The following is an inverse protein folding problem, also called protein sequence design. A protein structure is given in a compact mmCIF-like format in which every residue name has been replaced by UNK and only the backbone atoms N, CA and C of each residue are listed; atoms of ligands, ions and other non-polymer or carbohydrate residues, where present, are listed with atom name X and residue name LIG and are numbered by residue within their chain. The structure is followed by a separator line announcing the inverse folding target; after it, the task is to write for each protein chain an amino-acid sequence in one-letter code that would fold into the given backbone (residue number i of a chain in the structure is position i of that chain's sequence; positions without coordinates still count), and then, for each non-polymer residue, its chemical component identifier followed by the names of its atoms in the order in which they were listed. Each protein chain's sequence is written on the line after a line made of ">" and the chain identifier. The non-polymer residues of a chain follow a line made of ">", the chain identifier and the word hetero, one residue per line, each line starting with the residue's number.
data_IF_009747976176
#
_entry.id   IF_009747976176
#
_cell.length_a   1.000
_cell.length_b   1.000
_cell.length_c   1.000
_cell.angle_alpha   90.00
_cell.angle_beta   90.00
_cell.angle_gamma   90.00
#
_symmetry.space_group_name_H-M   'P 1'
#
loop_
_entity.id
_entity.type
_entity.pdbx_description
1 polymer ?
#
# COMPACT_ATOMS: atom_id res chain seq x y z
N UNK A 1 4.10 -8.90 -13.43
CA UNK A 1 4.61 -7.61 -12.64
C UNK A 1 3.90 -7.72 -10.85
N UNK A 2 2.89 -8.24 -10.65
CA UNK A 2 1.95 -8.01 -9.78
C UNK A 2 2.78 -8.52 -8.21
N UNK A 3 3.66 -9.68 -8.43
CA UNK A 3 4.22 -9.87 -7.03
C UNK A 3 5.40 -9.09 -6.23
N UNK A 4 5.77 -7.96 -7.55
CA UNK A 4 7.01 -7.52 -6.75
C UNK A 4 6.87 -6.49 -6.26
N UNK A 5 5.69 -5.82 -6.92
CA UNK A 5 5.48 -4.07 -6.31
C UNK A 5 4.52 -4.36 -4.57
N UNK A 6 3.41 -5.71 -5.15
CA UNK A 6 2.80 -6.26 -3.74
C UNK A 6 4.07 -6.68 -2.77
N UNK A 7 5.05 -7.43 -3.31
CA UNK A 7 6.24 -6.91 -2.21
C UNK A 7 7.12 -5.95 -1.76
N UNK A 8 6.55 -4.91 -2.10
CA UNK A 8 7.33 -3.34 -2.00
C UNK A 8 6.69 -3.35 -0.53
N UNK A 9 5.02 -3.29 -0.34
CA UNK A 9 4.20 -2.99 0.39
C UNK A 9 4.53 -4.61 1.08
N UNK A 10 4.23 -5.16 1.19
CA UNK A 10 4.30 -6.25 2.01
C UNK A 10 5.77 -6.60 2.83
N UNK A 11 7.05 -6.05 2.46
CA UNK A 11 8.35 -5.62 2.79
C UNK A 11 8.09 -4.66 3.89
N UNK A 12 7.65 -3.65 3.35
CA UNK A 12 6.74 -2.53 4.56
C UNK A 12 5.89 -3.34 5.67
N UNK A 13 4.74 -4.05 5.31
CA UNK A 13 4.47 -5.27 6.20
C UNK A 13 5.17 -5.98 7.03
N UNK A 14 6.39 -6.30 6.36
CA UNK A 14 6.94 -7.50 7.37
C UNK A 14 7.60 -6.62 8.40
N UNK A 15 8.69 -5.63 8.41
CA UNK A 15 9.11 -4.74 8.82
C UNK A 15 8.23 -4.17 9.82
N UNK A 16 6.89 -3.94 9.97
CA UNK A 16 6.35 -3.88 10.97
C UNK A 16 6.04 -5.16 11.66
N UNK A 17 5.74 -6.07 10.98
CA UNK A 17 5.43 -7.04 12.15
C UNK A 17 6.89 -7.57 13.01
N UNK A 18 7.85 -7.60 11.98
CA UNK A 18 8.90 -7.89 12.74
C UNK A 18 9.68 -7.00 13.49
N UNK A 19 9.66 -5.60 13.27
CA UNK A 19 9.99 -4.41 14.41
C UNK A 19 9.22 -4.44 15.48
N UNK A 20 7.90 -4.91 15.29
CA UNK A 20 6.85 -4.58 16.50
C UNK A 20 6.70 -6.07 17.49
N UNK A 21 7.26 -7.10 17.46
CA UNK A 21 6.72 -8.03 17.87
C UNK A 21 8.02 -7.74 19.29
N UNK A 22 8.84 -7.35 18.55
CA UNK A 22 10.21 -7.36 19.91
C UNK A 22 10.26 -6.22 20.69
N UNK A 23 8.95 -5.52 21.38
CA UNK A 23 8.96 -4.80 21.86
C UNK A 23 8.68 -5.96 23.76
N UNK A 24 8.60 -7.40 23.58
CA UNK A 24 7.68 -7.76 24.78
C UNK A 24 9.23 -7.80 25.86
N UNK A 25 9.88 -7.38 26.12
CA UNK A 25 10.75 -7.68 27.13
C UNK A 25 11.34 -6.31 27.67
N UNK A 26 10.58 -5.62 28.92
CA UNK A 26 11.97 -4.73 29.99
C UNK A 26 12.22 -3.38 29.64
N UNK A 27 12.64 -2.99 30.79
CA UNK A 27 12.42 -1.50 31.24
C UNK A 27 13.96 -0.82 30.12
N UNK A 28 13.54 0.12 29.61
CA UNK A 28 14.20 1.84 29.28
C UNK A 28 15.67 1.51 28.81
N UNK A 29 16.30 0.27 28.64
CA UNK A 29 17.91 0.70 28.37
C UNK A 29 18.32 -0.76 27.20
N UNK A 30 17.68 -1.83 27.11
CA UNK A 30 17.94 -3.52 26.63
C UNK A 30 16.94 -3.05 25.24
N UNK A 31 15.62 -2.50 25.38
CA UNK A 31 14.83 -2.45 24.11
C UNK A 31 15.38 -2.19 22.81
N UNK A 32 16.74 -1.30 22.53
CA UNK A 32 16.99 -0.83 21.23
C UNK A 32 17.83 -2.23 20.51
N UNK A 33 18.56 -2.55 21.64
CA UNK A 33 19.99 -3.71 21.43
C UNK A 33 19.04 -4.96 20.89
N UNK A 34 18.04 -5.20 21.60
CA UNK A 34 17.26 -6.13 21.44
C UNK A 34 16.58 -6.40 20.44
N UNK A 35 15.39 -4.63 20.53
CA UNK A 35 15.03 -4.41 19.11
C UNK A 35 16.17 -4.58 17.74
N UNK A 36 16.96 -4.38 17.66
CA UNK A 36 17.87 -4.12 17.03
C UNK A 36 18.12 -5.22 16.37
N UNK A 37 18.52 -6.28 17.31
CA UNK A 37 18.97 -7.79 17.32
C UNK A 37 17.80 -8.43 16.61
N UNK A 38 16.57 -9.07 17.22
CA UNK A 38 15.63 -9.54 16.74
C UNK A 38 15.03 -9.16 15.94
N UNK A 39 15.04 -7.86 14.86
CA UNK A 39 14.51 -7.41 13.90
C UNK A 39 15.50 -7.86 12.30
N UNK A 40 16.95 -7.95 12.91
CA UNK A 40 17.97 -8.29 12.13
C UNK A 40 17.91 -9.51 11.89
N UNK A 41 17.53 -10.26 12.57
CA UNK A 41 17.62 -12.13 13.20
C UNK A 41 16.61 -12.33 11.89
N UNK A 42 15.35 -11.93 12.32
CA UNK A 42 13.59 -11.77 11.69
C UNK A 42 13.48 -11.58 10.38
N UNK A 43 14.28 -10.47 9.82
CA UNK A 43 14.57 -10.09 8.28
C UNK A 43 15.39 -10.96 7.68
N UNK A 44 16.27 -11.18 8.38
CA UNK A 44 17.35 -12.25 7.67
C UNK A 44 16.39 -13.90 7.31
N UNK A 45 15.83 -14.37 8.20
CA UNK A 45 15.08 -15.21 7.88
C UNK A 45 14.24 -15.04 6.72
N UNK A 46 13.21 -13.94 6.81
CA UNK A 46 12.39 -13.18 5.63
C UNK A 46 13.16 -13.19 4.47
N UNK A 47 14.10 -12.60 4.57
CA UNK A 47 15.25 -12.36 2.86
C UNK A 47 15.76 -13.83 2.69
N UNK A 48 15.71 -15.06 3.44
CA UNK A 48 16.51 -15.52 2.64
C UNK A 48 14.95 -16.81 2.60
N UNK A 49 14.04 -16.84 2.85
CA UNK A 49 12.60 -17.37 2.57
C UNK A 49 11.88 -17.04 1.28
N UNK A 50 11.79 -15.86 1.72
CA UNK A 50 11.06 -15.04 0.22
C UNK A 50 11.47 -14.94 -0.93
N UNK A 51 12.81 -14.82 -0.91
CA UNK A 51 13.42 -14.95 -2.52
C UNK A 51 13.19 -13.64 -3.20
N UNK A 52 12.49 -12.44 -2.88
CA UNK A 52 12.21 -11.45 -3.24
C UNK A 52 13.53 -10.55 -2.73
N UNK A 53 14.04 -10.39 -1.42
CA UNK A 53 15.29 -9.89 -0.95
C UNK A 53 16.38 -10.27 -1.63
N UNK A 54 17.30 -9.75 -2.53
CA UNK A 54 18.44 -10.09 -2.73
C UNK A 54 19.75 -9.19 -2.31
N UNK A 55 19.73 -8.40 -1.68
CA UNK A 55 20.82 -8.21 -0.74
C UNK A 55 20.22 -6.55 0.34
N UNK A 56 20.26 -6.81 1.27
CA UNK A 56 20.02 -6.04 2.55
C UNK A 56 21.04 -5.62 3.25
N UNK A 57 21.20 -4.22 3.94
CA UNK A 57 22.33 -4.11 5.23
C UNK A 57 21.28 -3.88 6.82
N UNK A 58 22.31 -4.48 7.69
CA UNK A 58 21.57 -4.17 9.28
C UNK A 58 20.75 -3.33 9.41
N UNK A 59 19.29 -3.41 9.93
CA UNK A 59 18.88 -2.34 10.47
C UNK A 59 19.84 -1.75 11.79
N UNK A 60 19.97 -0.40 12.04
CA UNK A 60 20.23 0.23 13.22
C UNK A 60 19.05 0.73 13.83
N UNK A 61 19.08 0.54 15.24
CA UNK A 61 17.91 1.02 16.25
C UNK A 61 18.19 2.51 17.18
N UNK A 62 18.00 3.61 16.70
CA UNK A 62 18.60 4.70 17.36
C UNK A 62 17.51 5.76 18.17
N UNK A 63 17.90 6.78 18.80
CA UNK A 63 16.50 7.70 19.32
C UNK A 63 16.28 7.34 21.11
N UNK A 64 16.24 8.22 21.95
CA UNK A 64 16.17 8.18 23.36
C UNK A 64 14.68 8.24 23.76
N UNK A 65 13.45 8.98 23.24
CA UNK A 65 12.23 8.93 23.88
C UNK A 65 11.82 7.93 22.36
N UNK A 66 11.45 8.57 21.22
CA UNK A 66 10.95 7.86 20.05
C UNK A 66 12.05 6.51 19.50
N UNK A 67 11.73 5.98 19.41
CA UNK A 67 12.99 4.47 18.84
C UNK A 67 12.59 4.56 17.20
N UNK A 68 13.49 4.77 16.19
CA UNK A 68 13.66 4.40 15.12
C UNK A 68 14.48 3.47 15.07
N UNK A 69 14.10 2.28 13.49
CA UNK A 69 14.96 1.60 13.12
C UNK A 69 15.26 1.77 11.70
N UNK A 70 16.06 1.71 11.17
CA UNK A 70 16.53 1.69 9.59
C UNK A 70 17.37 0.84 8.89
N UNK A 71 16.81 0.52 7.94
CA UNK A 71 18.24 -0.33 6.98
C UNK A 71 18.32 1.14 6.18
N UNK A 72 20.14 0.92 5.71
CA UNK A 72 20.36 2.24 4.82
C UNK A 72 20.26 1.54 3.70
N UNK A 73 19.98 -0.28 3.13
CA UNK A 73 19.97 -0.40 2.12
C UNK A 73 19.20 -1.78 2.15
N UNK A 74 17.87 -1.58 0.84
CA UNK A 74 17.33 -3.27 0.74
C UNK A 74 17.02 -3.30 -0.77
N UNK A 75 17.26 -4.18 -1.61
CA UNK A 75 17.61 -4.29 -2.40
C UNK A 75 16.43 -5.64 -2.81
N UNK A 76 15.14 -5.22 -3.66
CA UNK A 76 14.15 -6.07 -4.22
C UNK A 76 14.53 -6.59 -5.45
N UNK A 77 14.51 -8.05 -5.72
CA UNK A 77 14.46 -8.21 -6.88
C UNK A 77 14.79 -9.78 -7.25
N UNK A 78 14.06 -10.25 -8.11
CA UNK A 78 14.16 -12.16 -8.01
C UNK A 78 15.07 -12.11 -9.37
N UNK A 79 15.38 -11.32 -10.05
CA UNK A 79 16.49 -11.37 -11.52
C UNK A 79 17.13 -10.36 -11.56
N UNK A 80 18.25 -10.35 -12.09
CA UNK A 80 19.19 -9.43 -13.21
C UNK A 80 18.46 -8.18 -13.13
N UNK A 81 17.61 -8.27 -13.88
CA UNK A 81 17.04 -7.30 -15.17
C UNK A 81 15.99 -6.17 -14.29
N UNK A 82 15.56 -6.54 -13.05
CA UNK A 82 14.52 -5.67 -12.54
C UNK A 82 14.90 -5.59 -10.96
N UNK A 83 15.36 -4.61 -10.64
CA UNK A 83 15.50 -4.62 -8.60
C UNK A 83 15.12 -3.18 -8.67
N UNK A 84 14.05 -3.23 -7.18
CA UNK A 84 14.35 -1.52 -6.46
C UNK A 84 15.21 -1.36 -5.26
N UNK A 85 15.76 -0.69 -5.61
CA UNK A 85 16.91 0.16 -4.27
C UNK A 85 16.15 0.70 -3.33
N UNK A 86 15.54 0.30 -2.03
CA UNK A 86 14.95 1.11 -0.95
C UNK A 86 16.03 1.61 -0.41
N UNK A 87 16.33 2.83 0.26
CA UNK A 87 16.70 2.88 1.06
C UNK A 87 16.79 4.39 1.92
N UNK A 88 17.32 3.84 3.56
CA UNK A 88 16.76 4.53 4.67
C UNK A 88 14.94 4.21 4.62
N UNK A 89 15.52 2.38 4.76
CA UNK A 89 13.65 2.01 5.03
C UNK A 89 13.79 1.71 6.68
N UNK A 90 13.00 1.69 7.02
CA UNK A 90 12.10 1.41 8.50
C UNK A 90 11.12 2.37 9.11
N UNK A 91 11.11 2.45 10.34
CA UNK A 91 9.96 2.72 11.17
C UNK A 91 10.73 3.67 11.97
N UNK A 92 9.98 4.78 12.55
CA UNK A 92 9.56 5.51 13.70
C UNK A 92 8.65 5.02 14.42
N UNK A 93 8.68 4.68 16.22
CA UNK A 93 7.46 4.37 17.19
C UNK A 93 7.40 5.70 17.87
N UNK A 94 6.58 6.29 17.63
CA UNK A 94 6.27 7.86 17.58
C UNK A 94 5.56 7.49 19.20
N UNK A 95 4.63 6.49 19.47
CA UNK A 95 3.94 6.06 21.09
C UNK A 95 3.42 4.62 21.11
N UNK A 96 3.75 4.01 22.38
CA UNK A 96 3.49 2.84 22.69
C UNK A 96 2.96 2.54 23.91
N UNK A 97 1.84 1.56 24.50
CA UNK A 97 1.48 1.53 25.45
C UNK A 97 0.95 0.33 25.41
N UNK A 98 0.18 -0.85 26.36
CA UNK A 98 -0.05 -1.87 26.35
C UNK A 98 -1.31 -2.06 25.98
N UNK A 99 -1.83 -1.09 25.37
CA UNK A 99 -3.32 -1.19 24.36
C UNK A 99 -3.21 -0.20 23.28
N UNK A 100 -2.25 0.18 23.27
CA UNK A 100 -2.19 1.24 21.59
C UNK A 100 -0.64 1.29 21.54
N UNK A 101 -0.50 1.47 19.95
CA UNK A 101 0.60 1.82 19.53
C UNK A 101 0.66 3.02 18.17
N UNK A 102 0.96 3.91 18.06
CA UNK A 102 1.51 4.59 16.50
C UNK A 102 2.94 4.79 16.48
N UNK A 103 3.37 4.65 14.98
CA UNK A 103 4.48 4.00 14.04
C UNK A 103 4.24 5.24 12.88
N UNK A 104 5.58 5.48 12.59
CA UNK A 104 5.82 5.95 10.98
C UNK A 104 6.72 5.21 10.24
N UNK A 105 6.40 4.70 9.16
CA UNK A 105 7.03 4.27 7.94
C UNK A 105 7.64 4.90 7.27
N UNK A 106 8.78 4.66 6.99
CA UNK A 106 9.23 5.45 5.97
C UNK A 106 10.00 4.73 4.93
N UNK A 107 10.19 5.01 3.95
CA UNK A 107 10.97 4.86 2.21
C UNK A 107 11.69 6.16 1.94
N UNK A 108 12.60 6.72 2.51
CA UNK A 108 13.14 8.19 2.44
C UNK A 108 13.75 7.98 0.72
N UNK A 109 13.91 7.18 -0.23
CA UNK A 109 14.74 6.55 -1.28
C UNK A 109 14.08 5.73 -1.79
N UNK A 110 13.33 5.06 -2.69
CA UNK A 110 13.02 3.92 -3.69
C UNK A 110 13.67 4.49 -5.49
N UNK A 111 14.49 3.66 -5.21
CA UNK A 111 14.86 3.96 -6.84
C UNK A 111 14.16 2.99 -7.56
N UNK A 112 14.48 2.30 -8.81
CA UNK A 112 14.55 1.73 -9.79
C UNK A 112 15.33 1.29 -10.87
N UNK A 113 15.85 -0.11 -10.75
CA UNK A 113 16.72 0.07 -11.15
C UNK A 113 16.55 -1.03 -12.17
N UNK A 114 16.90 -1.18 -13.66
CA UNK A 114 16.58 -2.11 -14.74
C UNK A 114 18.11 -2.14 -15.69
N UNK A 115 18.13 -3.28 -15.78
CA UNK A 115 19.48 -3.93 -16.49
C UNK A 115 18.86 -4.27 -17.74
N UNK A 116 19.46 -3.69 -19.21
CA UNK A 116 19.07 -4.44 -20.64
C UNK A 116 17.66 -4.58 -20.81
N UNK A 117 17.13 -3.24 -21.05
CA UNK A 117 15.89 -3.07 -21.92
C UNK A 117 16.34 -2.79 -23.43
N UNK A 118 15.70 -3.38 -24.55
CA UNK A 118 15.81 -3.09 -26.14
C UNK A 118 15.60 -1.49 -26.35
N UNK A 119 15.82 -0.60 -27.33
CA UNK A 119 15.83 0.62 -26.99
C UNK A 119 14.46 0.88 -27.44
N UNK A 120 13.72 0.57 -27.81
CA UNK A 120 12.20 1.04 -27.84
C UNK A 120 11.09 0.81 -26.79
N UNK A 121 11.65 -0.53 -25.56
CA UNK A 121 11.16 -0.34 -24.44
C UNK A 121 12.17 0.85 -23.43
N UNK A 122 12.59 1.27 -23.65
CA UNK A 122 13.89 2.36 -22.56
C UNK A 122 13.15 3.85 -22.56
N UNK A 123 12.10 4.11 -23.45
CA UNK A 123 11.32 5.58 -23.66
C UNK A 123 10.25 5.43 -22.78
N UNK A 124 9.48 4.16 -23.21
CA UNK A 124 8.41 3.82 -22.97
C UNK A 124 8.30 3.55 -20.85
N UNK A 125 9.65 2.78 -20.50
CA UNK A 125 9.59 2.13 -18.97
C UNK A 125 9.92 3.71 -18.28
N UNK A 126 11.02 4.59 -19.24
CA UNK A 126 11.49 5.86 -18.48
C UNK A 126 10.34 6.80 -18.25
N UNK A 127 9.31 6.64 -19.14
CA UNK A 127 8.03 7.70 -18.75
C UNK A 127 7.30 6.97 -17.54
N UNK A 128 6.99 5.59 -17.43
CA UNK A 128 6.27 4.94 -16.78
C UNK A 128 7.14 5.05 -15.06
N UNK A 129 8.30 5.36 -15.41
CA UNK A 129 9.07 5.35 -13.80
C UNK A 129 8.75 7.07 -13.49
N UNK A 130 8.16 7.29 -13.73
CA UNK A 130 7.82 8.91 -12.82
C UNK A 130 6.74 8.85 -12.42
N UNK A 131 5.74 7.50 -12.39
CA UNK A 131 4.53 7.17 -11.77
C UNK A 131 5.33 6.46 -10.48
N UNK A 132 6.42 5.64 -9.97
CA UNK A 132 6.80 4.75 -9.51
C UNK A 132 7.09 5.79 -8.04
N UNK A 133 6.71 5.62 -7.35
CA UNK A 133 6.78 6.63 -5.99
C UNK A 133 8.71 6.47 -5.61
N UNK A 134 8.83 7.49 -5.64
CA UNK A 134 10.41 7.41 -5.35
C UNK A 134 10.59 7.37 -3.41
N UNK A 135 9.24 7.90 -2.73
CA UNK A 135 9.05 8.40 -1.67
C UNK A 135 7.95 7.94 -0.57
N UNK A 136 8.00 6.93 0.07
CA UNK A 136 6.46 6.48 1.18
C UNK A 136 6.82 6.86 2.56
N UNK A 137 5.68 7.37 2.48
CA UNK A 137 5.50 7.81 4.43
C UNK A 137 4.05 6.87 4.94
N UNK A 138 4.52 6.06 5.66
CA UNK A 138 2.97 5.77 6.39
C UNK A 138 2.79 6.02 7.85
N UNK A 139 1.61 6.25 8.27
CA UNK A 139 1.52 6.41 9.53
C UNK A 139 0.27 5.59 9.82
N UNK A 140 0.68 4.87 11.09
CA UNK A 140 -0.30 3.49 11.46
C UNK A 140 -0.05 3.80 13.26
N UNK A 141 -1.70 4.11 13.25
CA UNK A 141 -2.67 3.80 14.81
C UNK A 141 -3.36 2.43 14.66
N UNK A 142 -2.68 1.86 15.71
CA UNK A 142 -3.48 0.42 16.23
C UNK A 142 -4.10 1.00 18.07
N UNK A 143 -5.00 0.54 18.37
CA UNK A 143 -5.86 0.39 19.10
C UNK A 143 -6.62 -0.45 19.41
N UNK A 144 -6.20 -1.44 20.92
CA UNK A 144 -7.07 -2.45 21.03
C UNK A 144 -8.19 -1.67 21.83
N UNK A 145 -9.26 -2.70 22.21
CA UNK A 145 -10.19 -2.47 23.42
C UNK A 145 -11.14 -3.75 23.09
N UNK A 146 -10.79 -4.25 24.06
CA UNK A 146 -11.94 -5.69 24.44
C UNK A 146 -10.98 -6.68 23.70
N UNK A 147 -12.21 -7.17 22.40
CA UNK A 147 -11.83 -8.22 21.95
C UNK A 147 -11.39 -7.62 20.29
N UNK A 148 -11.50 -6.56 20.36
CA UNK A 148 -11.45 -5.94 18.84
C UNK A 148 -9.82 -5.43 18.92
N UNK A 149 -9.22 -4.28 17.86
CA UNK A 149 -8.51 -4.11 16.67
C UNK A 149 -8.57 -3.40 16.04
N UNK A 150 -8.32 -1.86 16.58
CA UNK A 150 -8.58 -0.87 15.32
C UNK A 150 -6.92 -0.28 14.76
N UNK A 151 -7.18 -0.70 13.72
CA UNK A 151 -6.38 -0.07 12.43
C UNK A 151 -7.06 1.46 11.81
N UNK A 152 -5.96 2.19 12.09
CA UNK A 152 -6.23 3.60 11.25
C UNK A 152 -4.47 3.30 10.24
N UNK A 153 -4.44 3.54 8.79
CA UNK A 153 -3.35 3.94 7.85
C UNK A 153 -3.47 5.17 7.43
N UNK A 154 -2.48 5.57 6.91
CA UNK A 154 -2.18 6.79 6.08
C UNK A 154 -0.64 6.97 5.41
N UNK A 155 -0.80 6.49 4.27
CA UNK A 155 0.18 6.09 3.30
C UNK A 155 0.20 7.57 2.45
N UNK A 156 0.95 8.26 2.47
CA UNK A 156 2.06 9.06 1.33
C UNK A 156 2.85 8.33 0.36
N UNK A 157 2.57 8.74 -0.95
CA UNK A 157 3.54 7.94 -1.85
C UNK A 157 4.01 9.19 -2.66
N UNK A 158 5.24 9.80 -2.66
CA UNK A 158 5.71 10.56 -3.60
C UNK A 158 5.77 10.13 -5.06
N UNK A 159 5.87 10.21 -6.20
CA UNK A 159 6.74 9.87 -7.25
C UNK A 159 7.09 11.51 -7.80
N UNK A 160 7.89 11.08 -9.17
CA UNK A 160 8.77 12.88 -10.11
C UNK A 160 7.31 13.20 -9.91
N UNK A 161 6.09 12.96 -11.14
CA UNK A 161 5.02 13.53 -11.53
C UNK A 161 3.57 13.53 -10.64
N UNK A 162 2.77 12.81 -9.83
CA UNK A 162 2.20 12.06 -9.33
C UNK A 162 2.46 11.93 -7.94
N UNK A 163 1.39 12.55 -6.92
CA UNK A 163 1.12 12.23 -5.44
C UNK A 163 -0.05 11.22 -5.36
N UNK A 164 0.46 10.19 -4.46
CA UNK A 164 -0.79 9.42 -3.71
C UNK A 164 -0.46 9.62 -2.61
N UNK A 165 -1.83 9.30 -2.04
CA UNK A 165 -2.67 9.21 -0.78
C UNK A 165 -3.35 7.82 -0.71
N UNK A 166 -3.26 7.05 0.28
CA UNK A 166 -4.01 6.10 0.51
C UNK A 166 -4.32 5.94 2.37
N UNK A 167 -5.53 6.05 2.33
CA UNK A 167 -6.05 5.72 3.98
C UNK A 167 -7.21 4.57 4.14
N UNK A 168 -6.72 3.88 5.22
CA UNK A 168 -7.36 2.91 5.72
C UNK A 168 -7.99 3.01 7.10
N UNK A 169 -9.50 2.79 7.46
CA UNK A 169 -9.98 3.05 8.55
C UNK A 169 -10.42 1.60 9.00
N UNK A 170 -9.61 0.27 9.90
CA UNK A 170 -10.24 -1.13 10.08
C UNK A 170 -10.59 -1.25 11.02
N UNK A 171 -11.07 -2.28 11.77
CA UNK A 171 -11.10 -2.85 12.56
C UNK A 171 -10.93 -4.49 12.80
N UNK A 172 -10.58 -5.35 13.71
CA UNK A 172 -10.32 -6.79 13.46
C UNK A 172 -10.81 -7.24 14.73
N UNK A 173 -11.96 -8.43 15.20
CA UNK A 173 -12.19 -8.96 16.12
C UNK A 173 -11.77 -10.68 16.17
N UNK A 174 -10.76 -10.58 17.78
CA UNK A 174 -10.52 -12.07 17.67
C UNK A 174 -10.77 -12.15 19.56
N UNK A 175 -10.94 -13.41 20.04
CA UNK A 175 -11.18 -12.94 21.83
C UNK A 175 -9.67 -13.17 21.77
N UNK A 176 -8.82 -14.12 21.17
CA UNK A 176 -7.48 -13.76 21.67
C UNK A 176 -6.78 -12.06 21.95
N UNK A 177 -7.60 -11.30 21.25
CA UNK A 177 -7.43 -10.11 21.61
C UNK A 177 -7.41 -9.39 23.21
N UNK A 178 -8.41 -10.20 23.78
CA UNK A 178 -8.66 -9.95 25.26
C UNK A 178 -7.96 -9.98 26.22
N UNK A 179 -6.75 -11.08 26.15
CA UNK A 179 -5.75 -11.50 27.10
C UNK A 179 -4.16 -10.73 26.36
N UNK A 180 -4.41 -10.46 25.30
CA UNK A 180 -3.08 -9.91 24.39
C UNK A 180 -2.59 -8.71 24.83
N UNK A 181 -1.83 -7.84 24.98
CA UNK A 181 -1.50 -6.89 24.67
C UNK A 181 -0.51 -6.11 23.40
N UNK A 182 -0.79 -5.18 23.02
CA UNK A 182 -0.36 -4.87 21.80
C UNK A 182 0.46 -5.35 21.22
N UNK A 183 1.76 -5.46 21.95
CA UNK A 183 2.79 -6.14 21.15
C UNK A 183 2.83 -7.40 20.92
N UNK A 184 2.01 -8.64 21.51
CA UNK A 184 1.85 -9.68 21.50
C UNK A 184 0.19 -10.22 20.19
N UNK A 185 -0.49 -8.99 20.37
CA UNK A 185 -1.18 -8.94 19.36
C UNK A 185 -0.64 -8.96 18.26
N UNK A 186 0.89 -7.68 17.90
CA UNK A 186 1.60 -7.60 16.75
C UNK A 186 2.31 -8.93 16.44
N UNK A 187 2.82 -9.44 17.82
CA UNK A 187 3.61 -11.04 17.12
C UNK A 187 2.77 -12.10 16.23
N UNK A 188 1.47 -12.06 17.11
CA UNK A 188 0.46 -13.46 16.77
C UNK A 188 -0.50 -12.65 15.91
N UNK A 189 -0.65 -11.58 15.41
CA UNK A 189 -1.68 -10.86 14.36
C UNK A 189 -0.92 -11.01 12.61
N UNK A 190 -0.14 -9.71 13.23
CA UNK A 190 0.60 -9.15 11.62
C UNK A 190 2.08 -10.40 11.51
N UNK A 191 2.52 -10.88 11.98
CA UNK A 191 3.67 -11.74 11.59
C UNK A 191 2.88 -12.95 10.90
N UNK A 192 1.90 -13.35 11.34
CA UNK A 192 0.68 -14.46 10.60
C UNK A 192 0.47 -14.01 9.10
N UNK A 193 -0.18 -12.80 9.54
CA UNK A 193 -0.94 -12.38 8.42
C UNK A 193 0.80 -11.99 6.95
N UNK A 194 1.57 -11.54 7.58
CA UNK A 194 2.45 -11.15 6.32
C UNK A 194 3.10 -11.93 5.97
N UNK A 195 3.73 -13.56 7.11
CA UNK A 195 4.91 -14.36 6.89
C UNK A 195 4.20 -15.48 7.47
N UNK A 196 3.15 -15.80 7.83
CA UNK A 196 2.10 -16.76 7.57
C UNK A 196 1.86 -17.50 6.48
N UNK A 197 1.21 -19.00 6.49
CA UNK A 197 0.43 -19.63 5.10
C UNK A 197 -0.80 -19.52 5.02
N UNK A 198 -1.14 -18.53 4.47
CA UNK A 198 -2.28 -18.18 3.70
C UNK A 198 -4.02 -18.81 4.38
N UNK A 199 -3.73 -19.89 4.57
CA UNK A 199 -5.33 -20.79 4.54
C UNK A 199 -5.88 -20.72 5.99
N UNK A 200 -4.75 -20.26 6.61
CA UNK A 200 -5.23 -20.37 8.39
C UNK A 200 -5.81 -18.98 9.44
N UNK A 201 -5.20 -18.21 8.22
CA UNK A 201 -5.81 -16.67 8.63
C UNK A 201 -6.71 -15.65 8.57
N UNK A 202 -7.61 -16.76 7.09
CA UNK A 202 -8.77 -15.95 6.94
C UNK A 202 -9.93 -16.38 7.50
N UNK A 203 -10.10 -17.50 8.12
CA UNK A 203 -10.73 -18.30 9.09
C UNK A 203 -10.69 -17.75 10.36
N UNK A 204 -10.14 -17.27 10.87
CA UNK A 204 -10.08 -16.81 12.87
C UNK A 204 -10.65 -15.64 13.03
N UNK A 205 -10.05 -14.75 11.88
CA UNK A 205 -9.96 -12.73 12.47
C UNK A 205 -11.50 -12.64 11.65
N UNK A 206 -12.17 -11.90 12.58
CA UNK A 206 -13.70 -10.92 11.89
C UNK A 206 -13.10 -9.68 11.46
N UNK A 207 -13.61 -9.34 10.59
CA UNK A 207 -13.16 -7.92 10.03
C UNK A 207 -13.92 -7.01 9.88
N UNK A 208 -14.02 -5.76 9.91
CA UNK A 208 -14.93 -4.71 9.76
C UNK A 208 -14.09 -3.76 9.45
N UNK A 209 -14.73 -2.93 8.07
CA UNK A 209 -14.01 -1.70 7.24
C UNK A 209 -14.93 -0.48 7.67
N UNK A 210 -14.57 0.45 7.92
CA UNK A 210 -15.13 1.65 8.61
C UNK A 210 -14.84 2.78 6.93
N UNK A 211 -13.54 3.02 6.55
CA UNK A 211 -12.96 3.49 5.17
C UNK A 211 -11.76 3.40 4.74
N UNK A 212 -11.77 3.61 3.29
CA UNK A 212 -10.73 3.67 2.44
C UNK A 212 -11.05 5.12 1.54
N UNK A 213 -9.83 5.22 1.84
CA UNK A 213 -9.71 6.90 0.62
C UNK A 213 -8.66 6.20 -0.32
N UNK A 214 -8.81 6.71 -1.16
CA UNK A 214 -7.72 7.19 -2.27
C UNK A 214 -7.40 8.15 -3.17
N UNK A 215 -6.06 8.64 -3.26
CA UNK A 215 -6.31 10.09 -4.05
C UNK A 215 -4.79 9.76 -5.01
N UNK A 216 -5.26 10.63 -6.39
CA UNK A 216 -3.99 10.48 -6.92
C UNK A 216 -3.96 11.88 -7.24
N UNK A 217 -2.71 12.82 -7.18
CA UNK A 217 -2.90 14.11 -7.82
C UNK A 217 -1.51 14.51 -8.46
N UNK A 218 -1.89 15.15 -9.85
CA UNK A 218 -1.32 15.04 -10.99
C UNK A 218 -0.16 16.01 -11.14
N UNK A 219 1.21 16.03 -11.26
CA UNK A 219 2.08 17.13 -10.95
C UNK A 219 3.23 17.05 -12.62
N UNK A 220 2.13 16.48 -13.53
CA UNK A 220 3.31 15.97 -14.36
C UNK A 220 2.56 14.72 -15.22
N UNK A 221 1.78 14.34 -14.52
CA UNK A 221 1.20 12.69 -14.84
C UNK A 221 -0.22 12.78 -16.65
N UNK A 222 -0.64 13.65 -16.66
CA UNK A 222 -1.16 13.67 -17.63
C UNK A 222 -0.22 13.95 -19.24
N UNK A 223 1.10 14.95 -18.75
CA UNK A 223 2.14 15.41 -19.99
C UNK A 223 2.94 13.83 -20.32
N UNK A 224 2.98 13.05 -19.01
CA UNK A 224 3.86 11.80 -19.54
C UNK A 224 2.90 11.20 -20.33
N UNK A 225 1.49 10.72 -20.26
CA UNK A 225 1.01 9.72 -20.58
C UNK A 225 0.66 10.08 -22.01
N UNK A 226 0.65 11.83 -22.45
CA UNK A 226 0.78 11.98 -24.27
C UNK A 226 1.58 11.52 -24.60
N UNK A 227 2.57 12.21 -24.04
CA UNK A 227 4.25 11.55 -24.48
C UNK A 227 4.98 9.72 -24.68
N UNK A 228 3.66 9.38 -23.78
CA UNK A 228 3.68 7.84 -23.95
C UNK A 228 2.51 7.28 -25.28
N UNK A 229 1.56 8.00 -25.37
CA UNK A 229 0.63 7.73 -26.46
C UNK A 229 1.36 7.89 -27.73
N UNK A 230 1.85 9.54 -27.97
CA UNK A 230 3.56 9.60 -29.00
C UNK A 230 3.98 8.30 -29.07
N UNK A 231 4.82 7.73 -27.95
CA UNK A 231 5.39 6.99 -28.53
C UNK A 231 5.15 6.06 -29.17
N UNK A 232 4.40 5.30 -28.44
CA UNK A 232 2.98 4.19 -29.13
C UNK A 232 2.55 4.23 -30.64
N UNK A 233 1.84 5.66 -30.73
CA UNK A 233 1.61 6.05 -31.74
C UNK A 233 2.62 5.79 -32.97
N UNK A 234 4.22 6.15 -32.81
CA UNK A 234 5.06 5.98 -33.49
C UNK A 234 5.40 4.71 -33.82
N UNK A 235 5.34 3.80 -32.96
CA UNK A 235 5.41 2.23 -33.09
C UNK A 235 4.28 1.62 -34.02
N UNK A 236 3.51 2.21 -34.00
CA UNK A 236 2.22 1.70 -34.61
C UNK A 236 2.10 2.59 -35.96
N UNK A 237 3.24 3.31 -36.44
CA UNK A 237 3.09 3.55 -37.56
C UNK A 237 1.78 5.08 -38.14
N UNK A 238 1.23 5.21 -36.63
CA UNK A 238 0.04 6.39 -37.09
C UNK A 238 0.86 7.55 -36.39
N UNK A 239 0.21 8.76 -37.07
CA UNK A 239 0.51 10.37 -36.71
C UNK A 239 -0.08 10.67 -35.16
N UNK A 240 0.44 10.88 -33.97
CA UNK A 240 0.00 11.35 -32.82
C UNK A 240 -1.13 12.68 -32.47
N UNK A 241 -1.67 12.70 -32.59
CA UNK A 241 -2.12 13.92 -32.44
C UNK A 241 -3.63 14.57 -31.50
N UNK A 242 -4.01 15.08 -31.23
CA UNK A 242 -4.83 15.73 -30.22
C UNK A 242 -6.30 14.80 -29.99
N UNK A 243 -6.66 14.55 -31.17
CA UNK A 243 -7.90 13.70 -31.17
C UNK A 243 -7.48 12.30 -30.82
N UNK A 244 -6.62 11.75 -31.58
CA UNK A 244 -6.23 10.49 -31.34
C UNK A 244 -5.71 10.36 -29.73
N UNK A 245 -5.31 11.26 -29.03
CA UNK A 245 -4.98 11.36 -27.52
C UNK A 245 -6.30 11.07 -26.85
N UNK A 246 -7.24 12.36 -27.02
CA UNK A 246 -8.51 11.69 -26.48
C UNK A 246 -9.27 10.48 -26.85
N UNK A 247 -9.24 9.95 -27.69
CA UNK A 247 -9.70 8.56 -27.53
C UNK A 247 -8.81 7.35 -27.19
N UNK A 248 -7.80 7.88 -27.03
CA UNK A 248 -6.94 7.04 -25.93
C UNK A 248 -7.21 7.15 -24.71
N UNK A 249 -7.52 8.12 -24.25
CA UNK A 249 -8.07 8.57 -22.57
C UNK A 249 -8.86 7.68 -22.43
N UNK A 250 -10.27 7.78 -23.31
CA UNK A 250 -11.73 7.69 -23.60
C UNK A 250 -11.61 6.59 -23.64
N UNK A 251 -11.04 5.41 -24.04
CA UNK A 251 -10.29 4.09 -24.22
C UNK A 251 -9.65 3.11 -23.34
N UNK A 252 -8.87 4.38 -22.49
CA UNK A 252 -8.68 3.56 -21.25
C UNK A 252 -9.35 3.82 -20.05
N UNK A 253 -10.16 4.68 -20.21
CA UNK A 253 -11.52 4.90 -19.26
C UNK A 253 -12.73 4.44 -19.44
N UNK A 254 -12.87 3.97 -20.39
CA UNK A 254 -14.10 2.50 -20.69
C UNK A 254 -13.78 1.29 -20.17
N UNK A 255 -12.30 1.11 -20.58
CA UNK A 255 -11.31 -0.40 -20.20
C UNK A 255 -11.30 -0.51 -18.77
N UNK A 256 -10.58 0.62 -18.10
CA UNK A 256 -10.77 0.49 -16.47
C UNK A 256 -12.16 0.69 -15.85
N UNK A 257 -13.29 1.17 -16.31
CA UNK A 257 -14.38 1.45 -15.84
C UNK A 257 -15.12 -0.10 -15.72
N UNK A 258 -15.00 -0.80 -17.16
CA UNK A 258 -15.17 -1.81 -17.20
C UNK A 258 -14.67 -3.66 -16.00
N UNK A 259 -13.25 -3.20 -15.91
CA UNK A 259 -12.54 -3.98 -15.19
C UNK A 259 -13.53 -3.60 -13.57
N UNK A 260 -13.41 -2.78 -13.68
CA UNK A 260 -14.00 -2.52 -12.09
C UNK A 260 -15.47 -3.11 -12.06
N UNK A 261 -16.65 -2.55 -12.89
CA UNK A 261 -17.49 -3.86 -12.73
C UNK A 261 -17.74 -4.80 -12.89
N UNK A 262 -16.89 -5.55 -13.34
CA UNK A 262 -16.41 -6.96 -13.44
C UNK A 262 -16.08 -7.54 -11.77
N UNK A 263 -15.36 -6.51 -11.25
CA UNK A 263 -15.02 -6.94 -10.02
C UNK A 263 -15.77 -6.14 -8.76
N UNK A 264 -16.89 -5.25 -8.77
CA UNK A 264 -18.08 -5.04 -7.98
C UNK A 264 -19.22 -5.29 -8.47
N UNK A 265 -19.86 -6.06 -9.10
CA UNK A 265 -20.66 -6.71 -10.01
C UNK A 265 -21.68 -5.16 -10.03
N UNK A 266 -23.16 -5.09 -9.83
CA UNK A 266 -24.34 -4.37 -9.83
C UNK A 266 -24.03 -3.02 -9.08
N UNK A 267 -22.96 -3.05 -7.95
CA UNK A 267 -22.76 -2.07 -7.07
C UNK A 267 -22.07 -0.89 -7.82
N UNK A 268 -23.06 0.42 -7.09
CA UNK A 268 -22.33 1.75 -7.38
C UNK A 268 -21.91 1.79 -8.73
N UNK A 269 -22.97 1.46 -9.40
CA UNK A 269 -22.78 1.87 -10.69
C UNK A 269 -22.95 3.33 -11.44
N UNK A 270 -23.01 4.28 -10.73
CA UNK A 270 -23.23 5.63 -10.96
C UNK A 270 -21.97 6.09 -10.73
N UNK A 271 -21.35 5.65 -9.71
CA UNK A 271 -19.79 5.82 -8.63
C UNK A 271 -18.80 5.83 -9.71
N UNK A 272 -18.88 4.07 -10.77
CA UNK A 272 -17.99 3.69 -11.57
C UNK A 272 -17.77 4.14 -12.90
N UNK A 273 -19.23 4.65 -12.82
CA UNK A 273 -18.92 5.94 -14.39
C UNK A 273 -18.37 6.82 -14.05
N UNK A 274 -18.89 7.66 -12.68
CA UNK A 274 -17.97 9.01 -12.29
C UNK A 274 -16.52 8.80 -12.05
N UNK A 275 -16.44 8.00 -12.09
CA UNK A 275 -14.79 7.49 -11.85
C UNK A 275 -14.26 7.41 -13.46
N UNK A 276 -14.26 6.82 -14.21
CA UNK A 276 -14.18 6.20 -15.60
C UNK A 276 -13.77 8.31 -15.91
N UNK A 277 -15.20 8.84 -16.36
CA UNK A 277 -14.82 10.37 -16.19
C UNK A 277 -14.02 11.10 -16.02
N UNK A 278 -13.41 10.66 -14.45
CA UNK A 278 -12.90 11.59 -13.69
C UNK A 278 -11.48 10.97 -14.17
N UNK A 279 -11.70 9.70 -14.56
CA UNK A 279 -9.68 9.35 -15.13
C UNK A 279 -9.35 10.05 -16.86
N UNK A 280 -10.70 9.55 -17.47
CA UNK A 280 -10.25 10.44 -18.81
C UNK A 280 -9.63 12.04 -18.70
N UNK A 281 -10.77 12.59 -17.85
CA UNK A 281 -10.34 13.95 -17.50
C UNK A 281 -9.13 14.16 -16.43
N UNK A 282 -8.49 13.49 -16.00
CA UNK A 282 -7.33 13.59 -15.34
C UNK A 282 -6.20 12.82 -16.53
N UNK A 283 -6.29 11.60 -17.31
CA UNK A 283 -5.32 11.93 -18.66
C UNK A 283 -4.74 12.63 -19.22
N UNK A 284 -6.22 13.46 -19.62
CA UNK A 284 -6.13 14.32 -20.35
C UNK A 284 -5.51 15.91 -19.69
N UNK A 285 -5.58 15.83 -18.08
CA UNK A 285 -4.66 17.44 -17.60
C UNK A 285 -5.90 17.99 -17.18
N UNK A 286 -7.28 17.61 -17.52
CA UNK A 286 -8.20 18.59 -17.21
C UNK A 286 -8.85 18.61 -15.04
N UNK A 287 -8.54 17.48 -15.07
CA UNK A 287 -8.51 16.87 -13.48
C UNK A 287 -7.01 17.51 -13.09
N UNK A 288 -6.70 17.64 -11.97
CA UNK A 288 -5.70 17.69 -11.23
C UNK A 288 -5.14 17.19 -9.94
N UNK A 289 -6.60 16.72 -9.80
CA UNK A 289 -6.83 14.98 -8.37
C UNK A 289 -7.94 14.30 -8.67
N UNK A 290 -7.25 12.89 -8.83
CA UNK A 290 -8.29 11.78 -9.10
C UNK A 290 -8.43 10.93 -7.94
N UNK A 291 -9.55 10.43 -7.05
CA UNK A 291 -10.11 9.48 -5.93
C UNK A 291 -11.17 8.86 -6.06
N UNK A 292 -11.28 8.17 -4.77
CA UNK A 292 -12.25 7.78 -4.34
C UNK A 292 -12.43 7.42 -2.87
N UNK A 293 -13.62 7.41 -2.04
CA UNK A 293 -13.78 7.24 -0.87
C UNK A 293 -14.75 6.39 -0.47
N UNK A 294 -14.42 5.47 -0.08
CA UNK A 294 -15.24 4.44 0.18
C UNK A 294 -15.52 4.12 1.80
N UNK A 295 -16.94 4.87 2.49
CA UNK A 295 -17.23 4.85 3.62
C UNK A 295 -18.08 4.33 4.27
N UNK A 296 -18.38 3.66 5.59
CA UNK A 296 -19.22 3.25 6.14
C UNK A 296 -20.12 4.30 6.63
N UNK A 297 -21.53 4.25 5.70
CA UNK A 297 -22.48 5.57 6.44
C UNK A 297 -23.01 5.88 7.92
N UNK A 298 -23.39 7.52 8.35
CA UNK A 298 -23.31 7.84 9.13
C UNK A 298 -24.28 6.84 10.15
N UNK A 299 -24.16 6.19 11.05
CA UNK A 299 -25.46 5.51 12.13
C UNK A 299 -25.29 4.22 11.92
N UNK A 300 -24.96 3.72 10.88
CA UNK A 300 -24.85 1.88 10.33
C UNK A 300 -23.76 1.48 11.47
N UNK A 301 -24.63 0.42 12.00
CA UNK A 301 -23.88 -0.43 13.29
C UNK A 301 -22.16 -1.03 12.68
N UNK A 302 -21.39 -1.31 13.36
CA UNK A 302 -19.78 -2.00 12.57
C UNK A 302 -20.68 -3.29 12.61
N UNK A 303 -20.37 -3.86 11.31
CA UNK A 303 -20.51 -5.46 11.08
C UNK A 303 -19.12 -6.33 10.77
N UNK A 304 -18.97 -6.88 11.89
CA UNK A 304 -17.69 -8.03 11.26
C UNK A 304 -17.96 -9.08 11.27
N UNK A 305 -17.47 -9.44 9.82
CA UNK A 305 -17.46 -10.54 9.05
C UNK A 305 -16.42 -11.14 8.91
N UNK A 306 -16.30 -12.73 8.58
CA UNK A 306 -15.36 -13.26 7.70
C UNK A 306 -14.39 -12.34 6.62
N UNK A 307 -13.33 -12.99 6.23
CA UNK A 307 -13.21 -12.62 5.02
C UNK A 307 -13.38 -12.98 3.81
N UNK A 308 -13.42 -15.08 4.12
CA UNK A 308 -13.99 -16.05 3.45
C UNK A 308 -15.55 -15.18 2.16
N UNK A 309 -16.33 -14.85 3.09
CA UNK A 309 -17.76 -14.36 3.32
C UNK A 309 -18.10 -12.85 2.31
N UNK A 310 -16.73 -12.41 1.85
CA UNK A 310 -17.04 -11.04 1.61
C UNK A 310 -17.43 -11.06 0.15
N UNK A 311 -16.99 -11.71 -0.63
CA UNK A 311 -18.23 -12.50 -1.66
C UNK A 311 -19.42 -12.13 -1.74
N UNK A 312 -20.09 -12.93 -0.66
CA UNK A 312 -21.68 -12.64 -0.21
C UNK A 312 -22.05 -11.21 0.05
N UNK A 313 -21.47 -10.27 0.12
CA UNK A 313 -21.60 -9.19 1.29
C UNK A 313 -21.94 -7.96 0.24
N UNK A 314 -21.99 -8.30 -1.17
CA UNK A 314 -22.69 -6.84 -1.98
C UNK A 314 -23.58 -6.38 -1.88
N UNK A 315 -24.89 -6.81 -1.31
CA UNK A 315 -25.88 -6.10 -0.93
C UNK A 315 -25.62 -5.23 0.25
N UNK A 316 -25.18 -5.89 0.97
CA UNK A 316 -24.62 -5.14 2.36
C UNK A 316 -24.16 -3.87 2.24
N UNK A 317 -22.66 -4.17 1.31
CA UNK A 317 -21.88 -2.85 0.90
C UNK A 317 -22.35 -1.38 0.49
N UNK A 318 -23.31 -1.82 -0.77
CA UNK A 318 -24.56 -0.76 -0.84
C UNK A 318 -25.59 -0.10 -0.04
N UNK A 319 -25.93 -0.63 1.07
CA UNK A 319 -26.87 -0.38 1.94
C UNK A 319 -26.21 0.25 3.46
N UNK A 320 -24.63 0.23 3.38
CA UNK A 320 -24.11 0.30 4.36
C UNK A 320 -23.01 1.33 4.24
N UNK A 321 -22.58 1.28 2.68
CA UNK A 321 -21.05 2.06 2.60
C UNK A 321 -21.63 3.74 1.63
N UNK A 322 -20.78 4.56 1.55
CA UNK A 322 -20.99 5.15 0.54
C UNK A 322 -19.60 4.96 -0.03
N UNK A 323 -19.77 5.04 -1.12
CA UNK A 323 -19.06 5.72 -2.80
C UNK A 323 -18.93 6.89 -3.39
N UNK A 324 -17.64 7.51 -2.83
CA UNK A 324 -17.83 9.00 -3.48
C UNK A 324 -16.47 9.16 -4.43
N UNK A 325 -16.78 9.54 -5.59
CA UNK A 325 -15.46 10.11 -6.38
C UNK A 325 -15.00 11.20 -5.90
N UNK A 326 -13.34 11.58 -6.14
CA UNK A 326 -13.02 13.05 -6.48
C UNK A 326 -12.61 13.12 -7.21
N UNK A 327 -12.51 14.03 -7.77
CA UNK A 327 -12.28 15.04 -9.08
C UNK A 327 -12.14 16.69 -9.06
N UNK A 328 -10.94 16.91 -9.02
CA UNK A 328 -10.95 18.54 -8.91
C UNK A 328 -9.86 18.93 -9.90
#
# INVERSE_FOLDING_TARGET
>A
MDKKLIGIILGAGAIIAIGLGIFLSFKSKEIKSHMQQTLNERFESFAQESGIISEWEPFSCGGLINIGCYSPKIVMGSDDKIAFILKDTGFDIDSMDNTSLQLSLNIKELQLKIEKLDEADEESFTLLSHFIPNKIRCNLSLKQNENKLFENSKCAFTAKNADYEIQGNTAYQHESFTTQNIAQILESFYFNIFLGEEDNFTNQYKYALDKILFKVKENGFSQDMYKFYESQSKIQGTAANEEGFKQYAKNTSTFTTFIIRLMLGEAYQSEIISFGDALESFILGNSKEIGFSFQRKQGKEEEFVLFEELDFYSPYFMDNYTFEVISR
#
